data_IF_804966767977
#
_entry.id   IF_804966767977
#
_cell.length_a   1.000
_cell.length_b   1.000
_cell.length_c   1.000
_cell.angle_alpha   90.00
_cell.angle_beta   90.00
_cell.angle_gamma   90.00
#
_symmetry.space_group_name_H-M   'P 1'
#
loop_
_entity.id
_entity.type
_entity.pdbx_description
1 polymer ?
#
# COMPACT_ATOMS: atom_id res chain seq x y z
N UNK A 1 -13.95 1.79 16.76
CA UNK A 1 -12.56 2.29 17.24
C UNK A 1 -11.84 2.55 16.00
N UNK A 2 -11.23 3.85 15.13
CA UNK A 2 -10.53 4.06 14.31
C UNK A 2 -9.52 3.89 14.14
N UNK A 3 -8.58 2.78 13.55
CA UNK A 3 -7.66 2.50 13.90
C UNK A 3 -6.60 3.51 13.01
N UNK A 4 -6.08 4.42 14.19
CA UNK A 4 -5.10 5.75 13.59
C UNK A 4 -4.01 5.36 12.58
N UNK A 5 -4.05 5.00 11.12
CA UNK A 5 -2.80 5.51 10.89
C UNK A 5 -1.28 5.85 11.11
N UNK A 6 -0.77 4.96 11.37
CA UNK A 6 0.87 5.83 11.83
C UNK A 6 0.98 7.06 10.50
N UNK A 7 1.00 8.18 10.54
CA UNK A 7 1.66 8.97 9.35
C UNK A 7 2.71 8.81 8.61
N UNK A 8 3.54 8.15 9.25
CA UNK A 8 4.65 7.37 8.76
C UNK A 8 4.62 6.66 7.73
N UNK A 9 3.12 5.79 7.49
CA UNK A 9 3.04 5.15 6.66
C UNK A 9 3.20 5.33 5.30
N UNK A 10 3.51 6.22 5.02
CA UNK A 10 3.03 7.29 3.43
C UNK A 10 4.85 7.15 3.45
N UNK A 11 5.79 7.33 4.02
CA UNK A 11 7.57 6.98 4.26
C UNK A 11 7.70 5.77 4.58
N UNK A 12 6.78 4.92 4.30
CA UNK A 12 7.38 3.44 4.26
C UNK A 12 7.19 3.44 2.57
N UNK A 13 8.54 3.21 2.47
CA UNK A 13 8.78 3.22 0.76
C UNK A 13 8.37 1.89 -0.28
N UNK A 14 7.17 1.40 0.65
CA UNK A 14 6.29 1.18 -0.74
C UNK A 14 6.11 1.67 -2.32
N UNK A 15 6.89 0.87 -3.37
CA UNK A 15 7.22 1.78 -4.71
C UNK A 15 5.66 1.92 -5.43
N UNK A 16 5.54 3.14 -5.56
CA UNK A 16 4.36 3.67 -6.31
C UNK A 16 4.23 2.84 -7.36
N UNK A 17 2.85 2.11 -7.26
CA UNK A 17 2.10 1.20 -8.82
C UNK A 17 1.57 2.22 -9.83
N UNK A 18 2.09 3.00 -10.56
CA UNK A 18 0.85 3.74 -11.81
C UNK A 18 0.36 2.73 -12.54
N UNK A 19 0.58 0.89 -12.15
CA UNK A 19 -0.48 0.12 -13.68
C UNK A 19 0.79 -0.18 -14.90
N UNK A 20 1.89 0.50 -14.50
CA UNK A 20 2.61 -0.58 -15.53
C UNK A 20 3.95 -1.75 -15.21
N UNK A 21 4.42 -1.39 -13.73
CA UNK A 21 4.86 -2.60 -13.17
C UNK A 21 4.15 -3.81 -12.97
N UNK A 22 5.10 -4.56 -12.78
CA UNK A 22 4.57 -6.51 -12.52
C UNK A 22 3.57 -6.19 -10.85
N UNK A 23 2.49 -6.35 -10.91
CA UNK A 23 1.18 -6.34 -10.11
C UNK A 23 1.49 -7.50 -8.93
N UNK A 24 2.05 -8.85 -9.02
CA UNK A 24 2.73 -9.79 -8.09
C UNK A 24 3.87 -9.50 -7.51
N UNK A 25 5.00 -9.02 -8.08
CA UNK A 25 5.99 -7.67 -7.74
C UNK A 25 5.53 -7.06 -6.45
N UNK A 26 4.07 -6.13 -6.93
CA UNK A 26 4.08 -5.21 -5.93
C UNK A 26 3.57 -5.51 -4.79
N UNK A 27 2.37 -6.73 -5.29
CA UNK A 27 1.86 -7.36 -3.97
C UNK A 27 3.24 -8.06 -3.49
N UNK A 28 4.11 -8.81 -3.30
CA UNK A 28 5.18 -9.10 -2.94
C UNK A 28 5.74 -8.32 -2.40
N UNK A 29 5.85 -6.86 -2.51
CA UNK A 29 6.74 -5.67 -1.74
C UNK A 29 5.75 -5.41 -0.73
N UNK A 30 4.62 -5.47 -1.07
CA UNK A 30 2.92 -4.57 -0.15
C UNK A 30 3.08 -5.84 1.16
N UNK A 31 3.52 -7.16 1.02
CA UNK A 31 2.91 -7.55 1.71
C UNK A 31 4.35 -7.90 2.48
N UNK A 32 5.49 -8.32 2.30
CA UNK A 32 6.55 -7.52 2.79
C UNK A 32 6.90 -6.42 4.15
N UNK A 33 6.30 -5.41 3.48
CA UNK A 33 6.29 -3.93 4.46
C UNK A 33 5.30 -4.45 5.19
N UNK A 34 4.22 -4.73 4.97
CA UNK A 34 3.17 -5.22 6.13
C UNK A 34 3.47 -6.08 7.09
N UNK A 35 4.06 -7.14 6.77
CA UNK A 35 4.65 -7.94 7.50
C UNK A 35 5.90 -7.29 8.33
N UNK A 36 6.45 -6.78 8.05
CA UNK A 36 7.37 -5.76 9.22
C UNK A 36 7.28 -5.40 10.02
N UNK A 37 6.03 -4.09 9.00
CA UNK A 37 5.71 -2.99 9.97
C UNK A 37 4.65 -3.67 11.49
N UNK A 38 4.56 -4.83 10.64
CA UNK A 38 3.02 -5.58 11.56
C UNK A 38 1.70 -4.97 11.45
N UNK A 39 0.90 -4.73 10.37
CA UNK A 39 -0.16 -4.21 9.78
C UNK A 39 -1.22 -4.81 9.80
N UNK A 40 -2.25 -4.36 10.66
CA UNK A 40 -3.79 -4.89 11.18
C UNK A 40 -4.19 -5.08 9.78
N UNK A 41 -4.90 -5.76 9.18
CA UNK A 41 -5.90 -6.20 7.91
C UNK A 41 -6.69 -4.56 7.18
N UNK A 42 -7.05 -3.91 9.00
CA UNK A 42 -7.36 -2.36 8.38
C UNK A 42 -6.79 -1.74 7.88
N UNK A 43 -5.35 -1.36 8.79
CA UNK A 43 -3.89 -0.72 8.04
C UNK A 43 -3.64 -1.17 6.70
N UNK A 44 -3.61 -2.90 6.22
CA UNK A 44 -3.37 -3.01 5.01
C UNK A 44 -4.58 -2.69 4.19
N UNK A 45 -5.81 -2.09 3.86
CA UNK A 45 -6.62 -2.07 3.43
C UNK A 45 -6.44 -0.56 2.89
N UNK A 46 -5.84 0.48 4.07
CA UNK A 46 -5.54 1.72 3.77
C UNK A 46 -4.77 2.31 3.60
N UNK A 47 -3.27 1.12 3.49
CA UNK A 47 -1.65 1.66 2.95
C UNK A 47 -2.23 1.02 1.46
N UNK A 48 -2.46 -0.27 1.09
CA UNK A 48 -2.45 -0.63 -0.15
C UNK A 48 -3.57 0.62 -1.17
N UNK A 49 -4.16 1.57 -0.88
CA UNK A 49 -4.88 2.06 -1.78
C UNK A 49 -4.14 3.71 -2.23
N UNK A 50 -2.99 3.67 -1.13
CA UNK A 50 -1.72 4.98 -1.13
C UNK A 50 -0.75 4.42 -1.54
N UNK A 51 -0.84 3.23 -2.22
CA UNK A 51 0.55 2.43 -3.20
C UNK A 51 -0.09 2.80 -5.03
N UNK A 52 -1.09 2.73 -4.79
CA UNK A 52 -1.28 3.12 -6.22
C UNK A 52 -1.02 4.90 -6.86
N UNK A 53 -0.50 5.34 -8.11
CA UNK A 53 -0.52 6.19 -8.48
C UNK A 53 -1.22 6.43 -10.00
N UNK A 54 -1.60 7.42 -10.56
CA UNK A 54 -1.41 7.93 -12.10
C UNK A 54 -2.54 6.94 -11.82
N UNK A 55 -2.96 5.91 -13.52
CA UNK A 55 -4.40 5.15 -14.04
C UNK A 55 -4.25 4.42 -13.20
N UNK A 56 -3.57 3.30 -12.46
CA UNK A 56 -4.27 2.55 -10.83
C UNK A 56 -4.76 3.44 -10.40
N UNK A 57 -4.03 4.47 -9.77
CA UNK A 57 -4.93 5.15 -8.70
C UNK A 57 -6.73 5.77 -8.95
N UNK A 58 -6.82 5.90 -10.38
CA UNK A 58 -7.74 5.83 -10.80
C UNK A 58 -8.97 4.47 -10.91
N UNK A 59 -8.23 3.73 -11.47
CA UNK A 59 -8.94 2.39 -11.58
C UNK A 59 -9.55 1.93 -10.12
N UNK A 60 -8.83 2.03 -9.43
CA UNK A 60 -9.61 1.90 -7.64
C UNK A 60 -10.38 2.64 -7.22
N UNK A 61 -10.60 4.17 -7.64
CA UNK A 61 -11.65 4.79 -7.30
C UNK A 61 -12.87 4.77 -7.91
#
# INVERSE_FOLDING_TARGET
MADELPLNCRTLAIAEYDGAADPIEHLSRFENAALLHRYTDGIKCRIFVTTFTGAAQQWFN
#
